data_IF_093469910973
#
_entry.id   IF_093469910973
#
_cell.length_a   1.000
_cell.length_b   1.000
_cell.length_c   1.000
_cell.angle_alpha   90.00
_cell.angle_beta   90.00
_cell.angle_gamma   90.00
#
_symmetry.space_group_name_H-M   'P 1'
#
loop_
_entity.id
_entity.type
_entity.pdbx_description
1 polymer ?
#
# COMPACT_ATOMS: atom_id res chain seq x y z
N UNK A 1 16.65 8.55 -0.45
CA UNK A 1 16.68 9.90 -0.20
C UNK A 1 15.91 10.72 -1.33
N UNK A 2 15.93 10.68 -2.18
CA UNK A 2 15.19 11.26 -3.77
C UNK A 2 13.75 11.37 -3.83
N UNK A 3 13.33 10.01 -3.77
CA UNK A 3 11.61 9.68 -2.97
C UNK A 3 10.83 9.94 -2.13
N UNK A 4 11.99 10.76 -1.11
CA UNK A 4 11.51 11.07 0.17
C UNK A 4 11.29 12.71 0.08
N UNK A 5 12.08 13.55 -0.93
CA UNK A 5 12.69 14.79 -0.96
C UNK A 5 11.00 14.84 -2.22
N UNK A 6 10.56 14.02 -2.98
CA UNK A 6 9.95 14.44 -3.46
C UNK A 6 8.34 14.09 -3.09
N UNK A 7 8.70 12.76 -2.24
CA UNK A 7 6.87 12.87 -1.18
C UNK A 7 6.73 14.12 -0.09
N UNK A 8 7.68 14.50 0.25
CA UNK A 8 7.93 15.44 1.15
C UNK A 8 7.20 16.79 0.31
N UNK A 9 7.63 17.17 -0.90
CA UNK A 9 7.53 18.46 -1.99
C UNK A 9 5.89 18.40 -2.02
N UNK A 10 5.72 17.10 -2.61
CA UNK A 10 4.24 16.83 -2.89
C UNK A 10 3.54 16.98 -2.25
N UNK A 11 3.82 16.74 -0.74
CA UNK A 11 2.68 16.23 -0.24
C UNK A 11 2.66 17.90 0.71
N UNK A 12 3.60 19.34 0.80
CA UNK A 12 3.61 20.61 0.74
C UNK A 12 2.75 21.16 -0.39
N UNK A 13 2.48 20.75 -1.49
CA UNK A 13 1.71 20.97 -2.95
C UNK A 13 0.64 20.89 -2.46
N UNK A 14 0.48 19.50 -2.62
CA UNK A 14 -1.20 18.88 -1.81
C UNK A 14 -1.83 20.32 -1.03
N UNK A 15 -1.15 20.55 -0.19
CA UNK A 15 -1.54 21.65 1.01
C UNK A 15 -2.22 23.27 0.28
N UNK A 16 -1.72 23.41 -1.30
CA UNK A 16 -2.07 24.35 -1.83
C UNK A 16 -3.68 24.48 -2.05
N UNK A 17 -4.27 23.17 -2.33
CA UNK A 17 -5.69 22.95 -2.41
C UNK A 17 -6.46 23.40 -1.44
N UNK A 18 -6.70 22.50 -0.43
CA UNK A 18 -6.95 23.40 0.67
C UNK A 18 -7.03 24.67 1.71
N UNK A 19 -5.82 25.05 1.32
CA UNK A 19 -5.39 26.48 1.70
C UNK A 19 -6.29 27.34 0.38
N UNK A 20 -6.54 26.67 -0.50
CA UNK A 20 -6.78 27.90 -1.70
C UNK A 20 -8.46 27.88 -1.39
N UNK A 21 -9.26 26.44 -1.08
CA UNK A 21 -10.84 26.63 -0.63
C UNK A 21 -10.84 27.17 1.11
N UNK A 22 -10.09 27.22 1.90
CA UNK A 22 -9.96 27.72 3.18
C UNK A 22 -10.21 29.46 2.81
N UNK A 23 -8.96 30.25 1.80
CA UNK A 23 -9.43 31.43 1.23
C UNK A 23 -10.40 31.71 0.53
N UNK A 24 -10.93 31.04 -0.36
CA UNK A 24 -12.33 31.27 -0.51
C UNK A 24 -13.23 31.07 0.07
N UNK A 25 -13.51 30.27 0.78
CA UNK A 25 -14.76 30.30 1.50
C UNK A 25 -14.45 31.27 3.02
N UNK A 26 -13.44 31.65 3.71
CA UNK A 26 -13.27 32.70 4.09
C UNK A 26 -13.63 34.19 3.57
N UNK A 27 -13.27 34.51 2.19
CA UNK A 27 -13.52 35.54 1.86
C UNK A 27 -15.00 35.23 1.23
N UNK A 28 -15.55 34.33 0.90
CA UNK A 28 -16.97 34.17 0.65
C UNK A 28 -18.14 34.56 2.06
N UNK A 29 -17.70 34.34 3.04
CA UNK A 29 -18.31 34.38 4.28
C UNK A 29 -17.95 35.90 4.81
N UNK A 30 -17.27 36.88 4.49
CA UNK A 30 -16.88 37.93 5.22
C UNK A 30 -17.90 39.02 4.13
N UNK A 31 -18.20 38.90 3.05
CA UNK A 31 -19.32 39.87 2.50
C UNK A 31 -18.85 39.74 1.10
N UNK A 32 -19.95 38.82 0.35
CA UNK A 32 -19.66 39.00 -1.36
C UNK A 32 -20.32 40.12 -2.36
N UNK A 33 -20.23 41.69 -2.06
CA UNK A 33 -20.56 42.25 -2.40
C UNK A 33 -19.59 43.90 -2.60
N UNK A 34 -18.84 43.17 -3.53
CA UNK A 34 -17.83 44.23 -3.88
C UNK A 34 -16.66 43.89 -5.20
N UNK A 35 -16.29 44.50 -5.93
CA UNK A 35 -15.77 44.72 -7.57
C UNK A 35 -14.56 44.07 -7.07
N UNK A 36 -13.43 44.32 -6.08
CA UNK A 36 -12.11 43.32 -6.10
C UNK A 36 -12.66 41.92 -5.48
N UNK A 37 -13.40 41.50 -5.57
CA UNK A 37 -14.24 39.98 -5.01
C UNK A 37 -13.92 39.24 -6.62
N UNK A 38 -14.52 39.53 -7.54
CA UNK A 38 -14.54 38.75 -8.73
C UNK A 38 -13.11 38.50 -9.55
N UNK A 39 -12.31 39.95 -9.02
CA UNK A 39 -10.53 39.69 -9.16
C UNK A 39 -9.84 38.73 -8.08
N UNK A 40 -10.01 38.72 -6.90
CA UNK A 40 -9.55 37.70 -5.68
C UNK A 40 -9.73 36.42 -6.03
N UNK A 41 -11.14 35.49 -6.68
CA UNK A 41 -11.67 34.56 -7.01
C UNK A 41 -10.78 33.95 -8.37
N UNK A 42 -10.28 35.30 -9.26
CA UNK A 42 -9.76 34.55 -10.62
C UNK A 42 -8.40 34.49 -10.40
N UNK A 43 -7.58 35.46 -9.46
CA UNK A 43 -6.38 35.38 -9.41
C UNK A 43 -6.08 34.31 -8.23
N UNK A 44 -7.21 33.90 -7.39
CA UNK A 44 -6.95 32.62 -6.00
C UNK A 44 -7.23 30.96 -7.37
N UNK A 45 -8.16 31.41 -8.32
CA UNK A 45 -8.54 29.97 -9.46
C UNK A 45 -6.98 30.01 -10.19
N UNK A 46 -6.46 30.68 -10.53
CA UNK A 46 -5.03 30.93 -11.66
C UNK A 46 -4.42 30.18 -10.60
N UNK A 47 -3.65 30.75 -9.61
CA UNK A 47 -3.17 30.29 -8.70
C UNK A 47 -3.27 28.94 -7.95
N UNK A 48 -4.88 28.52 -7.69
CA UNK A 48 -4.72 27.10 -7.75
C UNK A 48 -4.68 26.32 -8.57
N UNK A 49 -5.11 26.95 -9.73
CA UNK A 49 -4.31 26.18 -11.30
C UNK A 49 -3.43 25.84 -11.80
N UNK A 50 -2.30 26.81 -11.16
CA UNK A 50 -0.95 26.32 -11.11
C UNK A 50 -0.29 25.57 -10.38
N UNK A 51 -0.97 26.25 -9.14
CA UNK A 51 -0.36 24.70 -8.38
C UNK A 51 -0.64 23.32 -8.29
N UNK A 52 -2.05 22.81 -8.81
CA UNK A 52 -2.62 21.46 -9.34
C UNK A 52 -1.49 21.19 -10.46
N UNK A 53 -1.46 22.12 -11.13
CA UNK A 53 -0.33 21.51 -12.27
C UNK A 53 0.94 21.35 -12.11
N UNK A 54 1.81 21.68 -11.05
CA UNK A 54 2.66 21.65 -10.41
C UNK A 54 2.91 20.68 -9.64
N UNK A 55 1.66 20.44 -8.94
CA UNK A 55 0.99 18.67 -8.02
C UNK A 55 1.45 17.94 -8.58
N UNK A 56 0.60 17.68 -10.22
CA UNK A 56 0.27 16.72 -11.38
C UNK A 56 1.79 16.27 -11.69
N UNK A 57 2.63 17.21 -12.04
CA UNK A 57 3.85 17.09 -12.77
C UNK A 57 4.50 17.03 -11.97
N UNK A 58 4.89 17.57 -10.47
CA UNK A 58 5.61 16.36 -9.18
C UNK A 58 5.01 14.43 -9.42
N UNK A 59 3.92 14.90 -9.27
CA UNK A 59 3.34 13.29 -9.11
C UNK A 59 3.75 12.39 -10.06
N UNK A 60 3.57 13.03 -11.77
CA UNK A 60 4.02 12.30 -12.40
C UNK A 60 6.29 11.91 -12.77
N UNK A 61 6.06 12.83 -12.09
CA UNK A 61 8.29 12.51 -11.83
C UNK A 61 8.04 11.44 -10.48
N UNK A 62 7.64 11.37 -9.76
CA UNK A 62 7.39 10.41 -8.52
C UNK A 62 6.86 8.89 -9.02
N UNK A 63 5.74 9.11 -9.81
CA UNK A 63 5.64 7.64 -10.40
C UNK A 63 6.66 7.40 -11.28
N UNK A 64 7.21 7.95 -12.32
CA UNK A 64 8.24 7.73 -13.16
C UNK A 64 9.45 6.86 -12.24
N UNK A 65 9.89 7.64 -11.09
CA UNK A 65 10.88 7.37 -10.09
C UNK A 65 10.63 6.04 -9.44
N UNK A 66 9.59 6.00 -9.19
CA UNK A 66 8.73 4.45 -8.43
C UNK A 66 9.00 3.39 -9.65
N UNK A 67 8.66 3.22 -10.79
CA UNK A 67 8.92 2.42 -12.07
C UNK A 67 10.31 2.38 -12.22
N UNK A 68 11.21 3.35 -12.13
CA UNK A 68 12.63 2.91 -11.96
C UNK A 68 13.02 2.27 -11.21
N UNK A 69 12.79 2.61 -9.48
CA UNK A 69 13.27 2.00 -8.35
C UNK A 69 12.75 0.20 -8.58
N UNK A 70 11.47 0.14 -8.96
CA UNK A 70 10.70 -1.15 -9.18
C UNK A 70 11.99 -2.24 -10.04
N UNK A 71 11.91 -1.58 -10.92
CA UNK A 71 13.15 -1.91 -12.18
C UNK A 71 14.30 -2.44 -12.05
N UNK A 72 14.91 -1.83 -10.97
CA UNK A 72 16.39 -1.79 -10.32
C UNK A 72 16.18 -2.72 -9.49
N UNK A 73 15.46 -2.98 -8.27
CA UNK A 73 15.13 -3.78 -7.58
C UNK A 73 15.03 -5.10 -8.31
N UNK A 74 14.35 -5.25 -8.80
CA UNK A 74 14.05 -6.66 -9.63
C UNK A 74 15.07 -7.10 -10.40
N UNK A 75 16.02 -6.42 -10.79
CA UNK A 75 16.95 -6.83 -11.63
C UNK A 75 18.20 -7.37 -10.41
N UNK A 76 18.22 -6.44 -9.42
CA UNK A 76 19.18 -6.52 -8.41
C UNK A 76 19.08 -7.72 -7.67
N UNK A 77 17.51 -8.33 -7.07
CA UNK A 77 17.00 -9.32 -6.28
C UNK A 77 17.49 -10.29 -7.46
N UNK A 78 16.79 -10.25 -8.14
CA UNK A 78 16.91 -11.63 -9.05
C UNK A 78 18.29 -11.79 -9.33
N UNK A 79 19.36 -11.01 -10.00
CA UNK A 79 21.12 -11.37 -9.53
C UNK A 79 21.38 -12.19 -8.39
N UNK A 80 20.94 -11.10 -6.86
CA UNK A 80 21.68 -11.69 -5.68
C UNK A 80 20.78 -13.10 -5.32
N UNK A 81 19.88 -13.55 -5.65
CA UNK A 81 19.05 -14.64 -5.92
C UNK A 81 19.90 -15.59 -6.55
N UNK A 82 20.16 -15.44 -7.53
CA UNK A 82 20.50 -15.99 -8.87
C UNK A 82 22.22 -16.23 -8.54
N UNK A 83 22.75 -15.81 -7.33
CA UNK A 83 23.99 -16.14 -7.16
C UNK A 83 23.95 -16.79 -5.54
N UNK A 84 22.92 -16.44 -5.09
CA UNK A 84 23.08 -16.86 -3.76
C UNK A 84 22.36 -18.26 -3.09
N UNK A 85 21.29 -18.71 -4.46
CA UNK A 85 20.96 -19.88 -4.46
C UNK A 85 20.88 -20.93 -4.37
N UNK A 86 22.68 -20.88 -5.39
CA UNK A 86 23.18 -22.47 -5.70
C UNK A 86 24.28 -22.76 -4.89
N UNK A 87 24.27 -21.63 -3.83
CA UNK A 87 25.15 -21.51 -2.51
C UNK A 87 24.89 -22.31 -1.26
N UNK A 88 23.53 -22.10 -1.35
CA UNK A 88 22.36 -22.85 -0.34
C UNK A 88 23.26 -23.88 0.20
N UNK A 89 23.13 -24.69 1.70
CA UNK A 89 23.51 -25.84 1.99
C UNK A 89 22.53 -26.57 1.91
N UNK A 90 22.42 -28.03 1.86
CA UNK A 90 21.85 -29.07 1.69
C UNK A 90 20.69 -29.15 2.88
N UNK A 91 21.98 -29.16 3.96
CA UNK A 91 21.12 -29.08 5.52
C UNK A 91 20.30 -28.08 5.56
N UNK A 92 20.68 -26.35 5.17
CA UNK A 92 19.46 -25.60 5.23
C UNK A 92 17.96 -25.69 4.07
N UNK A 93 18.29 -26.76 3.39
CA UNK A 93 17.07 -27.03 2.54
C UNK A 93 16.45 -28.27 3.17
N UNK A 94 16.87 -29.31 3.95
CA UNK A 94 16.42 -30.25 4.22
C UNK A 94 14.99 -29.78 5.12
N UNK A 95 14.46 -28.59 5.49
CA UNK A 95 13.47 -28.20 6.00
C UNK A 95 12.09 -27.39 4.97
N UNK A 96 12.57 -26.83 3.96
CA UNK A 96 11.79 -26.43 2.83
C UNK A 96 11.84 -26.90 1.67
N UNK A 97 11.12 -26.71 0.90
CA UNK A 97 10.44 -26.73 -0.57
C UNK A 97 11.31 -26.17 -1.36
N UNK A 98 12.89 -26.49 -2.13
CA UNK A 98 13.24 -25.81 -3.11
C UNK A 98 12.54 -24.96 -4.00
N UNK A 99 11.26 -24.84 -4.87
CA UNK A 99 10.52 -24.14 -5.17
C UNK A 99 9.97 -22.96 -4.70
N UNK A 100 9.71 -23.16 -3.53
CA UNK A 100 8.93 -22.02 -2.19
C UNK A 100 10.05 -21.25 -2.23
N UNK A 101 11.44 -21.30 -2.20
CA UNK A 101 12.54 -20.39 -1.97
C UNK A 101 12.49 -19.36 -3.10
N UNK A 102 12.31 -19.97 -4.68
CA UNK A 102 11.57 -19.35 -5.69
C UNK A 102 10.65 -18.43 -5.45
N UNK A 103 9.33 -19.00 -5.26
CA UNK A 103 8.69 -18.41 -5.17
C UNK A 103 8.37 -17.14 -4.44
N UNK A 104 9.06 -17.39 -2.65
CA UNK A 104 9.28 -16.12 -2.21
C UNK A 104 10.52 -14.97 -2.71
N UNK A 105 11.04 -15.29 -4.04
CA UNK A 105 11.60 -13.45 -4.46
C UNK A 105 10.39 -12.82 -5.16
N UNK A 106 9.04 -13.08 -5.33
CA UNK A 106 8.01 -12.59 -6.19
C UNK A 106 7.91 -11.84 -4.47
N UNK A 107 7.79 -12.36 -3.33
CA UNK A 107 7.28 -11.38 -2.21
C UNK A 107 8.35 -10.54 -1.93
N UNK A 108 9.47 -10.93 -1.92
CA UNK A 108 10.26 -9.85 -1.82
C UNK A 108 9.98 -8.80 -2.74
N UNK A 109 9.71 -8.61 -4.16
CA UNK A 109 9.50 -8.12 -5.17
C UNK A 109 8.31 -7.31 -4.67
N UNK A 110 7.25 -7.50 -4.58
CA UNK A 110 6.18 -7.45 -4.07
C UNK A 110 5.95 -6.41 -2.42
N UNK A 111 6.53 -7.24 -1.55
CA UNK A 111 6.78 -5.80 -0.52
C UNK A 111 7.38 -4.96 -0.79
N UNK A 112 8.89 -4.68 -1.37
CA UNK A 112 9.44 -3.70 -1.32
C UNK A 112 8.42 -2.86 -2.61
N UNK A 113 7.90 -3.24 -3.33
CA UNK A 113 6.91 -2.41 -4.06
C UNK A 113 5.83 -1.23 -3.13
N UNK A 114 5.22 -2.56 -2.44
CA UNK A 114 3.68 -1.82 -1.35
C UNK A 114 4.69 -0.85 -0.43
N UNK A 115 6.04 -1.19 0.61
CA UNK A 115 6.75 -0.52 1.30
C UNK A 115 7.08 1.34 0.20
N UNK A 116 7.48 0.88 -1.22
CA UNK A 116 7.75 1.77 -1.52
C UNK A 116 6.58 3.26 -1.81
N UNK A 117 5.70 2.09 -2.28
CA UNK A 117 4.23 3.08 -2.41
C UNK A 117 3.75 3.78 -1.17
N UNK A 118 3.41 3.03 -0.05
CA UNK A 118 3.28 3.15 1.37
C UNK A 118 4.37 4.59 2.04
N UNK A 119 4.96 4.89 1.45
CA UNK A 119 6.25 5.54 1.96
C UNK A 119 6.02 6.76 1.28
N UNK A 120 5.64 6.48 -0.23
CA UNK A 120 5.35 8.36 -1.13
C UNK A 120 3.82 8.49 -0.76
N UNK A 121 2.77 7.61 -0.93
CA UNK A 121 1.80 7.72 -0.10
C UNK A 121 1.36 8.24 1.16
N UNK A 122 2.32 7.25 2.41
CA UNK A 122 1.83 7.66 3.90
C UNK A 122 2.39 8.69 4.61
N UNK A 123 3.47 9.34 3.78
CA UNK A 123 4.36 10.81 3.63
C UNK A 123 3.07 11.85 3.71
N UNK A 124 2.36 11.49 2.10
CA UNK A 124 1.76 12.54 1.62
C UNK A 124 0.37 12.45 2.47
N UNK A 125 -0.25 11.61 3.21
CA UNK A 125 -1.21 11.11 3.89
C UNK A 125 -0.94 11.86 5.27
N UNK A 126 -0.16 11.89 5.85
CA UNK A 126 0.60 12.44 7.00
C UNK A 126 0.90 13.61 7.07
N UNK A 127 1.61 13.99 6.19
CA UNK A 127 1.71 15.91 6.44
C UNK A 127 0.53 16.79 6.08
N UNK A 128 -0.23 16.16 5.07
CA UNK A 128 -1.94 16.60 4.51
C UNK A 128 -2.36 16.27 6.19
N UNK A 129 -2.54 15.60 6.27
CA UNK A 129 -3.51 15.18 7.89
C UNK A 129 -2.83 16.13 8.78
N UNK A 130 -1.72 16.32 9.32
CA UNK A 130 -1.38 16.93 9.77
C UNK A 130 -1.40 18.56 10.25
N UNK A 131 -1.16 19.07 8.87
CA UNK A 131 -1.34 20.22 8.22
C UNK A 131 -2.99 20.26 8.36
N UNK A 132 -3.45 20.17 7.76
CA UNK A 132 -5.27 20.04 7.74
C UNK A 132 -5.27 20.06 9.42
N UNK A 133 -5.44 19.27 9.86
CA UNK A 133 -5.52 19.19 11.46
C UNK A 133 -4.88 20.51 12.24
N UNK A 134 -3.65 20.85 11.48
CA UNK A 134 -3.07 22.05 12.34
C UNK A 134 -4.17 23.30 12.09
N UNK A 135 -4.08 23.60 10.68
CA UNK A 135 -4.93 24.62 10.06
C UNK A 135 -6.34 24.98 11.12
N UNK A 136 -7.17 23.86 11.17
CA UNK A 136 -8.65 23.36 11.67
C UNK A 136 -8.38 24.11 13.09
N UNK A 137 -7.32 23.54 13.78
CA UNK A 137 -6.54 24.00 15.61
C UNK A 137 -7.14 25.14 15.52
N UNK A 138 -6.27 26.12 14.75
CA UNK A 138 -5.81 27.33 14.65
C UNK A 138 -7.06 28.00 14.62
N UNK A 139 -8.25 27.50 14.17
CA UNK A 139 -9.14 28.24 13.24
C UNK A 139 -10.29 28.71 14.67
N UNK A 140 -10.91 27.24 15.49
CA UNK A 140 -11.69 27.83 16.41
C UNK A 140 -11.47 26.75 17.50
N UNK A 141 -10.83 26.66 18.82
CA UNK A 141 -10.76 25.73 19.93
C UNK A 141 -12.18 24.93 20.19
N UNK A 142 -13.35 25.08 19.51
CA UNK A 142 -14.13 23.89 19.11
C UNK A 142 -13.42 22.57 18.05
N UNK A 143 -13.07 23.26 17.66
CA UNK A 143 -12.28 22.20 16.15
C UNK A 143 -10.87 21.87 16.93
N UNK A 144 -10.00 21.96 18.07
CA UNK A 144 -9.23 21.26 18.49
C UNK A 144 -9.57 20.04 18.91
N UNK A 145 -10.87 20.34 19.97
CA UNK A 145 -12.17 18.72 20.41
C UNK A 145 -12.20 18.17 19.39
N UNK A 146 -12.65 18.57 18.14
CA UNK A 146 -13.31 17.51 16.99
C UNK A 146 -11.60 16.97 16.37
N UNK A 147 -10.75 17.59 16.22
CA UNK A 147 -9.64 16.78 16.23
C UNK A 147 -8.70 15.95 17.28
N UNK A 148 -9.00 16.05 18.55
CA UNK A 148 -8.73 15.32 19.88
C UNK A 148 -9.79 14.02 19.19
N UNK A 149 -11.02 13.72 19.16
CA UNK A 149 -11.96 13.19 19.22
C UNK A 149 -11.66 12.49 17.80
N UNK A 150 -11.70 12.51 16.54
CA UNK A 150 -10.94 12.31 15.62
C UNK A 150 -10.35 11.50 15.83
N UNK A 151 -8.88 11.79 16.23
CA UNK A 151 -7.53 11.01 16.23
C UNK A 151 -8.25 9.76 17.57
N UNK A 152 -8.66 9.91 18.43
CA UNK A 152 -9.39 8.72 19.40
C UNK A 152 -9.89 8.10 18.84
N UNK A 153 -10.91 8.18 17.67
CA UNK A 153 -11.76 7.27 16.69
C UNK A 153 -10.52 6.76 16.08
N UNK A 154 -9.45 7.38 14.98
CA UNK A 154 -8.53 6.63 14.85
C UNK A 154 -7.98 5.53 15.18
N UNK A 155 -7.55 6.22 16.56
CA UNK A 155 -6.65 4.80 17.24
C UNK A 155 -7.58 3.58 17.35
N UNK A 156 -8.66 4.32 18.29
CA UNK A 156 -10.07 3.10 18.76
C UNK A 156 -10.18 1.96 17.61
N UNK A 157 -10.44 2.51 15.98
CA UNK A 157 -10.30 2.06 15.19
C UNK A 157 -9.09 0.98 14.49
N UNK A 158 -8.25 1.52 14.57
CA UNK A 158 -6.70 0.46 14.49
C UNK A 158 -6.67 -0.35 15.46
N UNK A 159 -7.14 -0.05 16.81
CA UNK A 159 -6.64 -1.06 17.96
C UNK A 159 -8.12 -2.25 17.62
N UNK A 160 -9.31 -1.78 17.61
CA UNK A 160 -10.56 -2.74 17.46
C UNK A 160 -10.32 -3.65 16.38
N UNK A 161 -10.22 -2.84 14.76
CA UNK A 161 -10.01 -3.95 14.06
C UNK A 161 -8.43 -4.17 13.57
N UNK A 162 -7.61 -3.97 14.28
CA UNK A 162 -6.01 -4.51 14.26
C UNK A 162 -5.88 -6.11 15.09
N UNK A 163 -7.02 -6.20 15.90
CA UNK A 163 -6.63 -7.30 17.22
C UNK A 163 -7.03 -8.30 16.33
N UNK A 164 -5.71 -9.58 15.92
CA UNK A 164 -6.00 -10.71 15.31
C UNK A 164 -6.13 -11.22 14.18
N UNK A 165 -6.27 -9.19 13.26
CA UNK A 165 -6.04 -9.20 11.92
C UNK A 165 -4.86 -9.81 11.40
N UNK A 166 -3.85 -9.82 11.68
CA UNK A 166 -2.16 -10.14 11.16
C UNK A 166 -2.16 -11.58 11.74
N UNK A 167 -2.66 -11.89 12.96
CA UNK A 167 -2.49 -13.60 12.71
C UNK A 167 -3.80 -14.74 11.98
N UNK A 168 -4.93 -13.68 11.49
CA UNK A 168 -5.47 -14.05 10.51
C UNK A 168 -4.97 -14.73 9.05
N UNK A 169 -4.48 -13.04 8.84
CA UNK A 169 -4.23 -13.24 7.58
C UNK A 169 -2.51 -14.29 7.61
N UNK A 170 -1.96 -14.46 8.33
CA UNK A 170 -1.27 -14.88 8.01
C UNK A 170 -1.13 -16.60 7.83
N UNK A 171 -2.43 -16.82 8.40
CA UNK A 171 -3.05 -17.92 8.54
C UNK A 171 -3.82 -18.29 7.06
N UNK A 172 -4.54 -17.30 6.37
CA UNK A 172 -4.58 -17.44 4.68
C UNK A 172 -3.53 -17.06 4.19
N UNK A 173 -2.45 -16.73 3.90
CA UNK A 173 -1.28 -16.36 3.65
C UNK A 173 -0.81 -18.27 3.58
N UNK A 174 -0.37 -18.69 4.91
CA UNK A 174 0.24 -19.96 4.73
C UNK A 174 -0.45 -20.87 3.46
N UNK A 175 -1.84 -20.96 3.63
CA UNK A 175 -3.06 -21.95 3.00
C UNK A 175 -2.74 -21.79 1.47
N UNK A 176 -2.80 -20.24 1.07
CA UNK A 176 -2.28 -20.05 -0.67
C UNK A 176 -0.92 -21.02 -0.50
N UNK A 177 0.60 -20.61 -0.43
CA UNK A 177 1.56 -21.22 -0.43
C UNK A 177 1.37 -23.18 0.13
N UNK A 178 0.78 -23.24 0.93
CA UNK A 178 0.72 -25.06 0.95
C UNK A 178 -0.19 -25.48 -0.81
N UNK A 179 -1.28 -24.39 -1.36
CA UNK A 179 -1.86 -24.69 -2.10
C UNK A 179 -0.87 -24.71 -3.68
N UNK A 180 0.19 -23.94 -3.41
CA UNK A 180 0.74 -23.72 -4.29
C UNK A 180 2.03 -24.90 -4.74
N UNK A 181 2.23 -25.15 -3.23
CA UNK A 181 3.54 -25.94 -3.44
C UNK A 181 2.98 -27.42 -3.66
N UNK A 182 1.46 -27.66 -3.58
CA UNK A 182 0.75 -28.87 -3.96
C UNK A 182 1.00 -28.76 -5.54
N UNK A 183 0.44 -27.77 -5.72
CA UNK A 183 0.78 -27.76 -7.44
C UNK A 183 2.10 -27.61 -8.37
N UNK A 184 2.99 -27.52 -7.84
CA UNK A 184 4.43 -27.50 -8.11
C UNK A 184 4.51 -28.94 -8.16
N UNK A 185 4.23 -30.25 -6.81
CA UNK A 185 4.41 -31.21 -6.63
C UNK A 185 4.00 -32.13 -7.93
N UNK A 186 2.54 -31.81 -8.02
CA UNK A 186 1.81 -32.42 -8.75
C UNK A 186 2.49 -31.93 -10.56
N UNK A 187 3.42 -30.99 -10.65
CA UNK A 187 3.76 -30.52 -12.17
C UNK A 187 5.36 -30.88 -12.06
N UNK A 188 5.82 -31.08 -11.20
CA UNK A 188 6.99 -31.96 -11.04
C UNK A 188 7.14 -33.65 -11.33
N UNK A 189 6.29 -34.55 -10.77
CA UNK A 189 5.73 -35.60 -11.42
C UNK A 189 4.64 -36.29 -11.85
N UNK A 190 4.63 -35.61 -13.17
CA UNK A 190 3.73 -35.85 -14.01
C UNK A 190 3.13 -36.98 -14.24
N UNK A 191 3.83 -38.47 -14.49
CA UNK A 191 3.49 -39.58 -14.61
C UNK A 191 3.18 -40.06 -13.09
N UNK A 192 3.73 -39.47 -12.36
CA UNK A 192 2.96 -40.29 -10.92
C UNK A 192 2.09 -40.08 -10.84
N UNK A 193 0.78 -39.11 -11.05
CA UNK A 193 -0.34 -38.02 -11.34
C UNK A 193 -1.08 -38.55 -12.66
N UNK A 194 -0.75 -39.42 -13.56
CA UNK A 194 -1.41 -39.62 -14.96
C UNK A 194 -1.91 -41.26 -14.91
N UNK A 195 -2.13 -41.78 -13.57
CA UNK A 195 -2.62 -42.85 -13.27
C UNK A 195 -4.20 -43.11 -12.55
N UNK A 196 -4.77 -44.69 -12.88
CA UNK A 196 -6.10 -44.20 -11.94
C UNK A 196 -6.38 -43.51 -10.99
N UNK A 197 -5.68 -43.82 -9.76
CA UNK A 197 -5.53 -43.04 -8.86
C UNK A 197 -5.16 -41.46 -8.64
N UNK A 198 -4.38 -41.25 -9.35
CA UNK A 198 -3.43 -39.89 -9.36
C UNK A 198 -4.58 -39.20 -9.38
N UNK A 199 -4.86 -39.01 -10.79
CA UNK A 199 -6.20 -37.57 -11.25
C UNK A 199 -6.46 -37.17 -9.73
N UNK A 200 -7.08 -38.46 -9.28
CA UNK A 200 -8.46 -37.91 -8.06
C UNK A 200 -7.78 -37.65 -6.78
N UNK A 201 -6.23 -38.19 -6.63
CA UNK A 201 -5.08 -37.36 -5.37
C UNK A 201 -4.75 -36.05 -5.09
N UNK A 202 -4.96 -35.81 -7.00
CA UNK A 202 -4.18 -34.09 -7.64
C UNK A 202 -5.63 -33.30 -6.91
N UNK A 203 -6.65 -34.35 -7.19
CA UNK A 203 -8.20 -32.91 -7.19
C UNK A 203 -8.39 -32.56 -5.40
N UNK A 204 -8.19 -33.79 -5.09
CA UNK A 204 -8.94 -34.12 -3.60
C UNK A 204 -8.63 -33.31 -2.57
N UNK A 205 -7.07 -33.20 -2.98
CA UNK A 205 -5.84 -32.51 -1.80
C UNK A 205 -6.06 -30.96 -1.97
N UNK A 206 -6.10 -30.64 -3.44
CA UNK A 206 -6.56 -29.00 -4.38
C UNK A 206 -7.39 -29.01 -3.68
N UNK A 207 -8.72 -29.87 -4.03
CA UNK A 207 -9.80 -29.18 -2.93
C UNK A 207 -10.31 -29.23 -1.46
N UNK A 208 -9.01 -30.24 -0.66
CA UNK A 208 -8.84 -29.76 0.90
C UNK A 208 -8.10 -28.51 1.09
N UNK A 209 -7.17 -28.47 0.17
CA UNK A 209 -6.69 -26.64 0.93
C UNK A 209 -7.64 -25.41 -0.09
N UNK A 210 -7.87 -25.62 -0.67
CA UNK A 210 -9.26 -24.65 -1.21
C UNK A 210 -10.34 -24.48 0.00
N UNK A 211 -10.66 -25.64 0.78
CA UNK A 211 -11.88 -25.53 1.50
C UNK A 211 -11.20 -24.78 3.10
N UNK A 212 -10.53 -25.14 3.08
CA UNK A 212 -8.93 -24.66 4.06
C UNK A 212 -9.04 -23.10 4.08
N UNK A 213 -8.82 -22.76 2.88
CA UNK A 213 -8.77 -21.26 2.75
C UNK A 213 -9.42 -20.45 2.63
N UNK A 214 -11.03 -21.06 2.44
CA UNK A 214 -12.39 -20.52 2.26
C UNK A 214 -12.64 -20.17 4.13
N UNK A 215 -12.13 -21.58 4.67
CA UNK A 215 -12.23 -21.18 6.25
C UNK A 215 -11.41 -20.09 6.73
N UNK A 216 -10.44 -20.43 6.33
CA UNK A 216 -9.36 -19.20 6.93
C UNK A 216 -9.63 -17.57 6.41
N UNK A 217 -10.10 -17.82 5.50
CA UNK A 217 -10.66 -15.96 4.86
C UNK A 217 -11.94 -15.64 5.25
N UNK A 218 -12.62 -16.83 5.76
CA UNK A 218 -13.94 -16.59 6.43
C UNK A 218 -13.78 -16.06 7.54
N UNK A 219 -12.86 -17.00 8.16
CA UNK A 219 -12.27 -16.22 10.25
C UNK A 219 -11.58 -14.82 9.62
N UNK A 220 -10.72 -14.75 8.61
CA UNK A 220 -10.04 -13.56 8.62
C UNK A 220 -10.99 -12.38 8.65
N UNK A 221 -12.13 -11.88 7.34
CA UNK A 221 -13.46 -11.23 7.40
C UNK A 221 -13.91 -10.55 8.43
N UNK A 222 -14.30 -12.22 9.38
CA UNK A 222 -14.92 -11.80 10.72
C UNK A 222 -14.16 -10.70 11.68
N UNK A 223 -12.59 -10.97 11.54
CA UNK A 223 -12.08 -10.01 12.78
C UNK A 223 -11.90 -8.52 12.21
#
# INVERSE_FOLDING_TARGET
>A
MTLLIFSVMSGVLYLAAPLAVDSVVSNLAFGGQSQPYVQAIVVLAIALFGALGLQAMVSGFQYYLSDILQRRLFVRTASDLAHRLPRVSADAMQGSHAPEVGNRFFDVVTAQKSTALLLLDGVNLIFGSLIGMLLLALYHPLMLLFVVVLLSLIVLCLWLLGKGAVSTSIAESRVKYDLVNWFEQVAAFPFAFKGPGGYKLASERADHFAAEYVRCRAAHFRV
#
